data_IF_125233236615
#
_entry.id   IF_125233236615
#
_cell.length_a   1.000
_cell.length_b   1.000
_cell.length_c   1.000
_cell.angle_alpha   90.00
_cell.angle_beta   90.00
_cell.angle_gamma   90.00
#
_symmetry.space_group_name_H-M   'P 1'
#
loop_
_entity.id
_entity.type
_entity.pdbx_description
1 polymer ?
#
# COMPACT_ATOMS: atom_id res chain seq x y z
N UNK A 1 -35.00 32.71 -66.37
CA UNK A 1 -35.20 31.53 -66.04
C UNK A 1 -34.40 30.65 -65.27
N UNK A 2 -34.47 30.38 -64.06
CA UNK A 2 -33.53 29.58 -63.74
C UNK A 2 -33.82 28.04 -63.46
N UNK A 3 -32.69 27.59 -64.83
CA UNK A 3 -32.43 26.12 -64.56
C UNK A 3 -31.25 25.41 -63.33
N UNK A 4 -31.83 24.92 -62.15
CA UNK A 4 -31.14 24.29 -61.41
C UNK A 4 -30.60 23.07 -61.44
N UNK A 5 -29.63 23.10 -61.26
CA UNK A 5 -28.54 21.51 -62.08
C UNK A 5 -28.14 20.99 -60.34
N UNK A 6 -29.08 20.45 -60.02
CA UNK A 6 -28.89 18.99 -58.97
C UNK A 6 -28.19 18.15 -59.24
N UNK A 7 -26.98 18.23 -58.67
CA UNK A 7 -26.10 16.53 -59.06
C UNK A 7 -26.85 15.39 -58.56
N UNK A 8 -26.65 14.48 -59.74
CA UNK A 8 -26.97 12.95 -59.26
C UNK A 8 -26.79 12.44 -57.96
N UNK A 9 -27.36 12.00 -56.79
CA UNK A 9 -26.77 11.53 -55.62
C UNK A 9 -26.31 9.52 -56.46
N UNK A 10 -25.16 9.55 -56.11
CA UNK A 10 -24.26 8.32 -56.87
C UNK A 10 -25.06 7.38 -55.98
N UNK A 11 -25.73 6.29 -56.32
CA UNK A 11 -26.83 5.06 -56.01
C UNK A 11 -25.76 4.50 -55.11
N UNK A 12 -25.09 4.63 -53.78
CA UNK A 12 -24.36 3.79 -53.38
C UNK A 12 -24.86 1.85 -53.32
N UNK A 13 -23.74 1.26 -53.72
CA UNK A 13 -24.21 -0.32 -54.23
C UNK A 13 -24.31 -0.97 -52.84
N UNK A 14 -25.53 -1.76 -53.10
CA UNK A 14 -25.96 -2.48 -51.89
C UNK A 14 -25.23 -3.13 -51.99
N UNK A 15 -24.93 -3.47 -50.59
CA UNK A 15 -24.17 -4.44 -50.33
C UNK A 15 -24.65 -6.35 -50.11
N UNK A 16 -24.03 -7.09 -51.20
CA UNK A 16 -24.65 -8.18 -51.14
C UNK A 16 -24.74 -9.34 -50.29
N UNK A 17 -25.75 -9.67 -49.51
CA UNK A 17 -26.36 -10.62 -48.50
C UNK A 17 -24.87 -11.56 -47.78
N UNK A 18 -24.04 -12.37 -48.76
CA UNK A 18 -22.99 -12.84 -47.59
C UNK A 18 -21.77 -11.55 -47.71
N UNK A 19 -21.49 -10.34 -47.95
CA UNK A 19 -20.76 -9.42 -47.72
C UNK A 19 -21.26 -8.95 -45.89
N UNK A 20 -23.18 -8.55 -45.84
CA UNK A 20 -23.52 -8.16 -44.91
C UNK A 20 -23.38 -9.30 -43.73
N UNK A 21 -23.69 -10.60 -44.10
CA UNK A 21 -23.09 -11.61 -42.92
C UNK A 21 -21.60 -12.10 -42.62
N UNK A 22 -20.71 -11.49 -43.36
CA UNK A 22 -19.62 -11.85 -42.91
C UNK A 22 -19.14 -10.60 -42.05
N UNK A 23 -19.83 -9.08 -42.20
CA UNK A 23 -19.77 -8.25 -41.94
C UNK A 23 -20.25 -8.18 -40.07
N UNK A 24 -21.51 -8.89 -40.02
CA UNK A 24 -22.08 -8.98 -39.26
C UNK A 24 -21.51 -10.09 -38.20
N UNK A 25 -20.94 -11.27 -38.72
CA UNK A 25 -20.05 -12.05 -37.80
C UNK A 25 -18.63 -11.31 -37.39
N UNK A 26 -18.18 -10.54 -38.28
CA UNK A 26 -16.82 -9.74 -37.96
C UNK A 26 -16.99 -9.05 -36.74
N UNK A 27 -18.11 -7.68 -36.84
CA UNK A 27 -18.68 -7.39 -35.58
C UNK A 27 -19.02 -8.20 -34.55
N UNK A 28 -19.55 -9.44 -34.41
CA UNK A 28 -19.82 -10.35 -33.51
C UNK A 28 -18.65 -10.80 -32.90
N UNK A 29 -17.65 -11.21 -33.18
CA UNK A 29 -16.26 -11.57 -32.85
C UNK A 29 -15.58 -10.18 -32.35
N UNK A 30 -15.63 -9.23 -32.73
CA UNK A 30 -15.14 -7.99 -32.04
C UNK A 30 -15.86 -7.91 -31.09
N UNK A 31 -17.11 -7.75 -30.85
CA UNK A 31 -18.02 -7.40 -29.58
C UNK A 31 -17.45 -8.44 -28.32
N UNK A 32 -17.43 -10.00 -28.87
CA UNK A 32 -17.32 -10.94 -28.24
C UNK A 32 -15.77 -11.02 -27.33
N UNK A 33 -14.68 -10.46 -28.30
CA UNK A 33 -13.36 -10.16 -27.53
C UNK A 33 -13.28 -8.82 -26.89
N UNK A 34 -14.23 -8.29 -27.06
CA UNK A 34 -13.91 -6.90 -25.79
C UNK A 34 -14.65 -7.28 -25.03
N UNK A 35 -15.88 -8.26 -24.99
CA UNK A 35 -16.81 -8.65 -23.24
C UNK A 35 -15.61 -10.20 -22.66
N UNK A 36 -15.04 -11.03 -23.86
CA UNK A 36 -14.00 -11.48 -23.13
C UNK A 36 -12.81 -11.19 -22.47
N UNK A 37 -12.43 -10.25 -22.84
CA UNK A 37 -11.36 -9.05 -22.50
C UNK A 37 -11.64 -8.70 -21.05
N UNK A 38 -12.94 -7.89 -20.83
CA UNK A 38 -13.60 -7.46 -19.72
C UNK A 38 -14.27 -8.51 -18.51
N UNK A 39 -14.40 -9.53 -18.96
CA UNK A 39 -14.21 -10.58 -17.78
C UNK A 39 -13.19 -11.14 -17.39
N UNK A 40 -12.26 -11.24 -18.36
CA UNK A 40 -10.87 -11.39 -18.10
C UNK A 40 -10.45 -10.69 -16.75
N UNK A 41 -10.15 -9.23 -17.23
CA UNK A 41 -9.76 -8.37 -16.59
C UNK A 41 -10.80 -8.12 -15.41
N UNK A 42 -11.69 -8.46 -15.39
CA UNK A 42 -13.15 -8.07 -14.32
C UNK A 42 -12.55 -9.24 -13.32
N UNK A 43 -11.74 -10.40 -13.17
CA UNK A 43 -11.61 -11.56 -12.30
C UNK A 43 -12.89 -12.50 -12.47
N UNK A 44 -13.54 -12.49 -13.53
CA UNK A 44 -14.80 -13.31 -13.52
C UNK A 44 -14.58 -15.47 -13.68
N UNK A 45 -13.10 -14.74 -14.12
CA UNK A 45 -12.42 -16.25 -14.32
C UNK A 45 -11.86 -16.84 -12.83
N UNK A 46 -11.53 -16.36 -11.69
CA UNK A 46 -10.83 -16.13 -10.81
C UNK A 46 -11.03 -15.59 -9.41
N UNK A 47 -12.34 -15.63 -9.08
CA UNK A 47 -13.15 -15.71 -7.71
C UNK A 47 -12.10 -15.28 -6.81
N UNK A 48 -11.09 -16.56 -6.63
CA UNK A 48 -10.27 -16.69 -5.60
C UNK A 48 -9.21 -15.73 -5.70
N UNK A 49 -9.26 -15.27 -6.40
CA UNK A 49 -7.50 -14.33 -6.66
C UNK A 49 -7.91 -13.34 -5.48
N UNK A 50 -6.51 -12.84 -4.49
CA UNK A 50 -6.24 -11.59 -3.93
C UNK A 50 -6.53 -10.10 -4.86
N UNK A 51 -7.83 -9.90 -4.61
CA UNK A 51 -7.53 -8.38 -5.24
C UNK A 51 -7.12 -7.46 -4.14
N UNK A 52 -6.71 -5.70 -4.73
CA UNK A 52 -7.06 -5.08 -3.77
C UNK A 52 -8.45 -4.48 -2.90
N UNK A 53 -9.13 -4.74 -3.35
CA UNK A 53 -10.14 -5.07 -2.95
C UNK A 53 -10.66 -5.96 -1.38
N UNK A 54 -10.92 -6.91 -1.86
CA UNK A 54 -10.30 -8.31 -0.94
C UNK A 54 -9.06 -7.98 0.07
N UNK A 55 -8.38 -7.34 -0.46
CA UNK A 55 -6.93 -7.47 0.61
C UNK A 55 -7.37 -6.67 1.31
N UNK A 56 -7.94 -4.84 1.20
CA UNK A 56 -8.20 -3.94 1.84
C UNK A 56 -9.36 -4.60 2.49
N UNK A 57 -10.64 -5.05 2.40
CA UNK A 57 -11.52 -5.71 3.17
C UNK A 57 -11.37 -6.56 4.12
N UNK A 58 -10.08 -7.41 4.34
CA UNK A 58 -10.12 -8.26 4.83
C UNK A 58 -9.50 -7.24 6.70
N UNK A 59 -9.35 -6.53 6.39
CA UNK A 59 -9.17 -5.40 7.90
C UNK A 59 -10.39 -5.02 8.40
N UNK A 60 -11.92 -4.80 7.22
CA UNK A 60 -12.62 -4.60 8.14
C UNK A 60 -13.58 -6.14 8.82
N UNK A 61 -12.81 -6.99 8.25
CA UNK A 61 -13.31 -8.34 8.54
C UNK A 61 -12.63 -8.88 9.51
N UNK A 62 -11.86 -8.04 10.00
CA UNK A 62 -11.02 -8.44 11.02
C UNK A 62 -11.37 -7.55 12.12
N UNK A 63 -11.09 -5.77 11.88
CA UNK A 63 -11.35 -5.43 13.07
C UNK A 63 -12.24 -4.48 13.20
N UNK A 64 -13.24 -5.21 12.35
CA UNK A 64 -14.71 -4.32 12.45
C UNK A 64 -14.72 -2.93 11.28
N UNK A 65 -15.83 -2.52 10.60
CA UNK A 65 -15.87 -0.88 10.15
C UNK A 65 -15.92 0.18 10.64
N UNK A 66 -15.21 1.16 11.02
CA UNK A 66 -15.52 2.22 11.26
C UNK A 66 -14.78 3.32 10.64
N UNK A 67 -16.22 3.70 10.52
CA UNK A 67 -16.23 5.13 9.65
C UNK A 67 -16.01 6.59 9.93
N UNK A 68 -15.49 7.05 8.90
CA UNK A 68 -14.24 8.10 8.91
C UNK A 68 -12.68 7.69 9.82
N UNK A 69 -12.66 6.28 9.88
CA UNK A 69 -11.27 5.48 10.53
C UNK A 69 -10.50 4.94 9.17
N UNK A 70 -9.22 5.14 8.96
CA UNK A 70 -8.48 3.84 7.81
C UNK A 70 -9.07 2.70 8.63
N UNK A 71 -8.95 1.83 7.37
CA UNK A 71 -8.89 0.20 7.88
C UNK A 71 -7.89 -0.34 8.65
N UNK A 72 -6.71 0.08 8.76
CA UNK A 72 -6.00 0.01 9.38
C UNK A 72 -4.98 1.18 9.43
N UNK A 73 -3.94 1.20 10.51
CA UNK A 73 -3.11 2.44 11.03
C UNK A 73 -4.72 3.60 11.35
N UNK A 74 -5.21 3.03 12.28
CA UNK A 74 -6.78 3.44 12.45
C UNK A 74 -6.94 5.15 13.59
N UNK A 75 -6.12 4.38 14.83
CA UNK A 75 -5.49 5.52 15.41
C UNK A 75 -4.08 6.31 15.49
N UNK A 76 -3.75 7.63 15.53
CA UNK A 76 -2.63 8.47 15.19
C UNK A 76 -2.72 9.94 15.25
N UNK A 77 -1.31 10.58 15.17
CA UNK A 77 -1.82 11.97 15.54
C UNK A 77 -0.64 12.65 14.10
N UNK A 78 -1.49 13.56 14.00
CA UNK A 78 -0.77 15.00 12.66
C UNK A 78 -0.08 15.42 13.01
N UNK A 79 1.01 15.57 12.26
CA UNK A 79 2.46 16.15 12.81
C UNK A 79 2.25 17.16 11.78
N UNK A 80 3.24 18.45 11.67
CA UNK A 80 3.62 19.31 10.54
C UNK A 80 5.24 20.16 11.05
N UNK A 81 5.94 20.32 9.97
CA UNK A 81 7.45 20.90 10.11
C UNK A 81 8.00 20.63 9.32
N UNK A 82 9.33 20.63 9.38
CA UNK A 82 10.02 20.89 7.99
C UNK A 82 11.50 19.59 8.17
N UNK A 83 11.88 19.75 6.96
CA UNK A 83 13.14 18.47 6.38
C UNK A 83 13.98 19.76 5.65
N UNK A 84 14.78 19.17 6.85
CA UNK A 84 15.98 19.86 6.53
C UNK A 84 17.28 18.89 5.86
N UNK A 85 17.66 18.72 4.48
CA UNK A 85 18.12 17.93 4.02
C UNK A 85 20.01 19.10 3.75
N UNK A 86 21.00 17.93 4.21
CA UNK A 86 22.31 18.27 4.04
C UNK A 86 22.89 18.20 2.24
N UNK A 87 21.93 17.94 2.11
CA UNK A 87 22.63 17.72 0.49
C UNK A 87 23.19 16.20 0.29
N UNK A 88 23.75 15.52 0.82
CA UNK A 88 24.80 14.34 0.71
C UNK A 88 23.81 13.09 0.06
N UNK A 89 22.39 13.16 0.07
CA UNK A 89 21.25 12.65 -0.84
C UNK A 89 21.82 12.20 -2.37
N UNK A 90 22.59 13.24 -2.80
CA UNK A 90 21.75 13.91 -4.41
C UNK A 90 22.81 12.77 -5.06
N UNK A 91 24.18 12.20 -4.73
CA UNK A 91 24.89 10.98 -4.59
C UNK A 91 23.96 9.88 -5.27
N UNK A 92 22.97 9.74 -4.71
CA UNK A 92 22.25 8.69 -4.76
C UNK A 92 21.31 8.47 -5.50
N UNK A 93 20.59 9.53 -5.55
CA UNK A 93 19.21 9.88 -6.20
C UNK A 93 19.36 11.42 -6.81
N UNK A 94 18.46 11.86 -7.94
CA UNK A 94 18.25 12.88 -8.42
C UNK A 94 16.89 14.04 -8.17
N UNK A 95 16.20 13.27 -7.10
CA UNK A 95 15.21 13.67 -6.49
C UNK A 95 15.28 14.69 -6.01
N UNK A 96 14.50 15.72 -5.85
CA UNK A 96 14.35 16.95 -4.97
C UNK A 96 14.78 16.99 -3.44
N UNK A 97 13.88 16.35 -3.14
CA UNK A 97 13.90 15.79 -1.82
C UNK A 97 15.34 15.49 -1.19
N UNK A 98 16.40 15.21 -1.57
CA UNK A 98 17.53 15.23 -1.68
C UNK A 98 18.90 16.14 -1.61
N UNK A 99 18.22 17.31 -2.34
CA UNK A 99 19.37 18.42 -2.47
C UNK A 99 19.16 19.30 -1.59
N UNK A 100 20.22 19.80 -1.01
CA UNK A 100 20.49 21.29 -0.20
C UNK A 100 18.89 21.91 0.38
N UNK A 101 18.57 21.66 1.08
CA UNK A 101 17.66 22.92 1.70
C UNK A 101 16.78 22.26 2.47
N UNK A 102 15.44 23.26 2.75
CA UNK A 102 14.37 22.98 3.61
C UNK A 102 12.98 23.28 3.01
N UNK A 103 12.30 22.40 3.53
CA UNK A 103 10.86 21.71 2.75
C UNK A 103 10.07 21.66 3.94
N UNK A 104 8.42 21.78 3.53
CA UNK A 104 7.62 21.98 4.54
C UNK A 104 7.44 20.36 4.44
N UNK A 105 6.84 19.85 5.77
CA UNK A 105 6.63 18.15 5.74
C UNK A 105 4.78 18.21 6.70
N UNK A 106 4.08 17.29 5.99
CA UNK A 106 3.02 16.86 7.07
C UNK A 106 3.40 15.26 7.48
N UNK A 107 2.88 14.93 8.36
CA UNK A 107 3.55 13.67 8.87
C UNK A 107 2.22 13.04 9.92
N UNK A 108 2.13 11.88 9.70
CA UNK A 108 1.22 10.71 10.88
C UNK A 108 1.29 9.84 12.01
N UNK A 109 2.06 9.94 13.20
CA UNK A 109 2.29 9.00 13.72
C UNK A 109 0.90 8.18 13.66
N UNK A 110 1.46 6.98 13.73
CA UNK A 110 -0.10 5.66 14.22
C UNK A 110 0.10 4.36 15.19
N UNK A 111 -0.53 3.79 15.18
CA UNK A 111 -0.63 2.45 15.58
C UNK A 111 -1.20 1.28 14.96
N UNK A 112 -0.65 0.53 14.49
CA UNK A 112 -1.34 -0.71 13.67
C UNK A 112 -2.47 -1.02 14.78
N UNK A 113 -3.18 -1.57 13.34
CA UNK A 113 -4.42 -2.03 13.43
C UNK A 113 -5.70 -1.67 12.85
N UNK A 114 -7.41 -1.92 12.66
CA UNK A 114 -8.15 -1.03 12.61
C UNK A 114 -8.63 -0.65 13.80
N UNK A 115 -8.32 -0.47 14.89
CA UNK A 115 -9.40 0.29 16.07
C UNK A 115 -9.31 1.00 16.04
N UNK A 116 -9.80 2.24 16.38
CA UNK A 116 -9.46 3.42 16.49
C UNK A 116 -9.63 4.24 17.74
N UNK A 117 -9.82 2.95 18.98
CA UNK A 117 -9.87 3.53 20.39
C UNK A 117 -8.93 2.83 21.17
N UNK A 118 -8.00 2.19 20.02
CA UNK A 118 -7.26 0.89 21.10
C UNK A 118 -6.36 1.61 22.00
N UNK A 119 -5.79 1.10 22.98
CA UNK A 119 -5.31 1.27 24.01
C UNK A 119 -3.53 1.88 23.51
N UNK A 120 -2.94 2.65 23.86
CA UNK A 120 -1.43 2.94 23.49
C UNK A 120 -0.10 2.02 24.55
N UNK A 121 -0.64 0.74 23.47
CA UNK A 121 0.34 -0.51 24.45
C UNK A 121 1.76 -0.38 23.77
N UNK A 122 3.13 -0.58 24.25
CA UNK A 122 4.00 -0.56 23.86
C UNK A 122 4.56 -1.05 22.99
N UNK A 123 4.07 -2.81 23.00
CA UNK A 123 4.22 -3.45 21.97
C UNK A 123 3.56 -3.32 20.48
N UNK A 124 2.66 -2.74 20.37
CA UNK A 124 1.55 -2.65 19.30
C UNK A 124 2.40 -1.38 18.47
N UNK A 125 2.88 -1.87 16.88
CA UNK A 125 3.44 -1.59 16.10
C UNK A 125 3.10 0.20 15.85
N UNK A 126 4.18 0.72 15.80
CA UNK A 126 4.24 2.70 15.35
C UNK A 126 4.80 2.58 14.01
N UNK A 127 3.55 3.15 13.39
CA UNK A 127 3.64 3.73 11.78
C UNK A 127 3.96 5.37 11.37
N UNK A 128 5.11 5.52 10.83
CA UNK A 128 5.52 6.91 10.74
C UNK A 128 5.24 7.41 9.20
N UNK A 129 4.31 8.11 8.43
CA UNK A 129 4.06 8.23 7.20
C UNK A 129 4.23 9.95 7.34
N UNK A 130 4.98 10.37 6.03
CA UNK A 130 5.50 11.58 5.62
C UNK A 130 5.42 12.02 4.38
N UNK A 131 4.69 12.95 4.18
CA UNK A 131 4.63 14.00 3.19
C UNK A 131 5.47 15.14 2.85
N UNK A 132 6.56 15.21 2.06
CA UNK A 132 7.37 16.27 1.34
C UNK A 132 6.84 17.23 0.81
N UNK A 133 6.78 18.76 0.77
CA UNK A 133 5.93 19.34 -0.33
C UNK A 133 7.52 20.00 -0.91
N UNK A 134 7.48 19.26 -2.50
CA UNK A 134 8.86 19.90 -2.63
C UNK A 134 8.44 21.85 -3.84
N UNK A 135 9.72 22.43 -4.54
CA UNK A 135 9.27 23.81 -4.34
C UNK A 135 8.85 23.59 -6.09
N UNK A 136 8.85 22.42 -6.55
CA UNK A 136 8.21 22.64 -8.21
C UNK A 136 6.75 21.71 -8.12
N UNK A 137 6.32 21.63 -6.62
CA UNK A 137 5.17 21.06 -6.27
C UNK A 137 4.78 19.66 -6.51
N UNK A 138 5.86 18.89 -6.22
CA UNK A 138 6.12 17.67 -5.97
C UNK A 138 5.99 17.23 -4.90
N UNK A 139 5.10 15.76 -4.45
CA UNK A 139 5.28 15.63 -3.38
C UNK A 139 5.34 14.02 -2.88
N UNK A 140 6.68 14.21 -2.64
CA UNK A 140 7.52 12.79 -2.16
C UNK A 140 7.20 12.44 -1.03
N UNK A 141 6.21 10.94 -0.90
CA UNK A 141 6.07 10.77 0.54
C UNK A 141 6.39 9.20 0.36
N UNK A 142 6.77 8.83 2.45
CA UNK A 142 6.60 7.63 2.41
C UNK A 142 6.22 7.25 3.89
N UNK A 143 6.36 5.48 3.69
CA UNK A 143 5.67 5.29 4.71
C UNK A 143 6.59 3.99 6.07
N UNK A 144 6.77 4.26 7.03
CA UNK A 144 7.93 3.36 7.56
C UNK A 144 6.94 3.07 8.96
N UNK A 145 7.50 2.08 10.01
CA UNK A 145 7.05 1.42 10.53
C UNK A 145 8.66 1.29 11.85
N UNK A 146 8.20 0.94 13.43
CA UNK A 146 9.57 1.06 13.86
C UNK A 146 9.93 -0.75 13.95
N UNK A 147 9.48 -1.76 13.02
CA UNK A 147 10.04 -2.88 13.13
C UNK A 147 10.81 -2.57 12.34
N UNK A 148 12.68 -3.48 12.63
CA UNK A 148 13.72 -3.71 11.82
C UNK A 148 13.32 -4.37 10.55
N UNK A 149 12.27 -5.11 10.49
CA UNK A 149 12.10 -6.67 8.94
C UNK A 149 10.66 -6.58 9.17
N UNK A 150 9.62 -6.86 8.46
CA UNK A 150 8.36 -7.23 7.98
C UNK A 150 8.04 -8.71 8.86
N UNK A 151 7.12 -9.51 9.20
CA UNK A 151 6.97 -10.98 9.22
C UNK A 151 6.71 -11.22 8.08
N UNK A 152 6.20 -11.17 6.83
CA UNK A 152 5.82 -11.63 5.66
C UNK A 152 6.15 -11.10 4.48
N UNK A 153 6.49 -11.84 3.65
CA UNK A 153 7.69 -10.75 2.35
C UNK A 153 6.47 -10.66 1.46
N UNK A 154 5.38 -11.40 1.09
CA UNK A 154 4.06 -11.23 0.56
C UNK A 154 2.70 -10.56 0.67
N UNK A 155 1.90 -9.96 -0.22
CA UNK A 155 0.92 -9.49 0.25
C UNK A 155 -0.01 -10.53 0.38
N UNK A 156 -0.19 -11.94 -0.20
CA UNK A 156 -0.62 -12.67 0.00
C UNK A 156 -0.95 -13.62 1.68
N UNK A 157 1.00 -13.57 1.92
CA UNK A 157 1.20 -13.91 3.04
C UNK A 157 0.57 -13.19 4.06
N UNK A 158 0.52 -11.61 4.19
CA UNK A 158 0.06 -10.96 4.78
C UNK A 158 -1.63 -10.59 4.94
N UNK A 159 -2.20 -10.97 3.63
CA UNK A 159 -3.60 -11.64 4.01
C UNK A 159 -3.88 -12.43 5.40
N UNK A 160 -3.61 -13.71 4.22
CA UNK A 160 -3.30 -14.61 5.37
C UNK A 160 -2.86 -14.53 6.87
N UNK A 161 -2.22 -13.91 7.26
CA UNK A 161 -1.74 -13.45 8.28
C UNK A 161 -2.62 -12.70 8.95
N UNK A 162 -3.37 -11.70 8.69
CA UNK A 162 -4.24 -10.89 8.53
C UNK A 162 -5.44 -12.04 9.15
N UNK A 163 -6.71 -12.64 8.22
CA UNK A 163 -6.99 -13.66 8.58
C UNK A 163 -7.00 -14.42 10.31
N UNK A 164 -5.75 -14.93 9.64
CA UNK A 164 -5.47 -15.81 10.99
C UNK A 164 -5.36 -15.05 12.21
N UNK A 165 -4.96 -13.74 12.16
CA UNK A 165 -4.84 -12.72 13.43
C UNK A 165 -6.23 -12.45 14.00
N UNK A 166 -7.25 -12.37 13.27
CA UNK A 166 -8.59 -12.42 13.30
C UNK A 166 -9.32 -13.06 15.01
N UNK A 167 -9.89 -11.99 15.79
CA UNK A 167 -9.91 -12.59 17.18
C UNK A 167 -11.45 -13.39 16.71
N UNK A 168 -11.42 -14.48 17.66
CA UNK A 168 -12.86 -15.47 17.65
C UNK A 168 -13.66 -14.68 18.48
N UNK A 169 -14.87 -14.82 18.12
CA UNK A 169 -15.92 -13.66 19.25
C UNK A 169 -16.42 -14.39 19.98
N UNK A 170 -16.47 -15.65 20.71
CA UNK A 170 -16.24 -16.98 21.67
C UNK A 170 -15.20 -16.40 22.99
N UNK A 171 -14.06 -16.25 22.37
CA UNK A 171 -12.93 -15.62 23.58
C UNK A 171 -12.08 -14.38 23.34
N UNK A 172 -12.34 -13.76 22.37
CA UNK A 172 -11.57 -12.30 22.26
C UNK A 172 -10.31 -12.45 21.71
N UNK A 173 -9.41 -13.59 21.15
CA UNK A 173 -8.28 -13.94 20.68
C UNK A 173 -8.13 -14.13 19.63
N UNK A 174 -7.06 -14.00 19.02
CA UNK A 174 -6.73 -15.20 17.90
C UNK A 174 -6.78 -16.52 18.25
N UNK A 175 -7.18 -17.65 17.07
CA UNK A 175 -7.52 -18.85 17.29
C UNK A 175 -5.69 -19.39 17.50
N UNK A 176 -5.56 -20.11 18.25
CA UNK A 176 -3.98 -20.82 18.03
C UNK A 176 -3.90 -21.98 16.85
N UNK A 177 -4.86 -22.53 16.40
CA UNK A 177 -4.80 -23.81 15.39
C UNK A 177 -4.26 -22.72 14.19
N UNK A 178 -5.02 -21.68 13.64
CA UNK A 178 -4.80 -20.81 12.37
C UNK A 178 -3.56 -19.99 12.49
N UNK A 179 -3.69 -19.73 13.69
CA UNK A 179 -1.87 -19.31 13.81
C UNK A 179 -1.10 -20.14 13.46
N UNK A 180 -1.21 -21.19 14.07
CA UNK A 180 0.14 -22.24 13.95
C UNK A 180 0.01 -23.00 12.67
N UNK A 181 -1.12 -23.37 11.73
CA UNK A 181 -1.51 -23.33 10.33
C UNK A 181 -0.53 -22.29 9.78
N UNK A 182 -0.97 -21.03 9.82
CA UNK A 182 -0.14 -19.74 9.00
C UNK A 182 1.30 -19.65 8.88
N UNK A 183 1.92 -20.23 10.33
CA UNK A 183 3.19 -20.38 11.00
C UNK A 183 3.71 -21.39 9.82
N UNK A 184 3.46 -22.43 9.76
CA UNK A 184 3.95 -23.85 8.89
C UNK A 184 4.15 -23.29 7.30
N UNK A 185 3.28 -22.94 7.36
CA UNK A 185 3.49 -22.33 5.54
C UNK A 185 4.37 -21.10 5.34
N UNK A 186 4.77 -20.38 6.71
CA UNK A 186 5.33 -19.22 6.63
C UNK A 186 6.31 -19.33 7.49
N UNK A 187 7.57 -20.28 6.99
CA UNK A 187 8.51 -20.63 8.42
C UNK A 187 9.82 -19.14 8.81
N UNK A 188 9.62 -18.45 7.18
CA UNK A 188 10.48 -17.12 7.31
C UNK A 188 9.66 -16.15 8.35
N UNK A 189 8.22 -16.36 8.47
CA UNK A 189 7.16 -15.20 9.52
C UNK A 189 8.62 -15.76 11.02
N UNK A 190 8.58 -16.84 11.49
CA UNK A 190 9.40 -17.31 12.80
C UNK A 190 10.30 -16.54 13.31
N UNK A 191 11.60 -16.61 11.96
CA UNK A 191 12.70 -15.98 11.62
C UNK A 191 12.50 -14.17 11.96
N UNK A 192 11.36 -13.85 10.86
CA UNK A 192 11.38 -12.33 11.60
C UNK A 192 10.93 -11.77 12.78
N UNK A 193 9.80 -12.79 13.51
CA UNK A 193 9.47 -12.75 14.82
C UNK A 193 10.79 -12.98 15.69
N UNK A 194 11.38 -14.07 15.90
CA UNK A 194 12.84 -13.79 16.22
C UNK A 194 13.85 -12.72 16.11
N UNK A 195 13.69 -12.36 15.15
CA UNK A 195 14.42 -10.90 15.04
C UNK A 195 13.61 -9.54 15.65
N UNK A 196 12.30 -9.64 15.64
CA UNK A 196 11.44 -8.30 16.23
C UNK A 196 11.34 -8.73 17.40
N UNK A 197 11.42 -9.78 18.14
CA UNK A 197 11.41 -10.12 19.72
C UNK A 197 12.95 -9.53 20.44
N UNK A 198 13.94 -9.73 19.64
CA UNK A 198 15.33 -9.24 20.16
C UNK A 198 15.44 -8.31 20.15
N UNK A 199 14.70 -6.92 19.75
CA UNK A 199 14.76 -5.40 19.59
C UNK A 199 14.29 -4.90 21.12
N UNK A 200 14.41 -4.29 21.83
CA UNK A 200 14.27 -3.39 22.74
C UNK A 200 12.88 -3.08 22.76
N UNK A 201 11.94 -2.06 23.25
CA UNK A 201 10.35 -1.87 22.37
C UNK A 201 10.81 -0.02 23.47
N UNK A 202 10.68 0.76 22.73
CA UNK A 202 10.90 2.29 22.66
C UNK A 202 9.45 2.25 23.55
N UNK A 203 9.63 3.44 24.40
CA UNK A 203 8.33 4.19 25.42
C UNK A 203 7.46 4.79 24.25
N UNK A 204 7.68 5.47 23.52
CA UNK A 204 7.15 6.04 22.71
C UNK A 204 7.08 6.26 21.13
N UNK A 205 6.57 7.49 20.74
CA UNK A 205 6.84 7.55 19.00
C UNK A 205 8.16 8.71 19.03
N UNK A 206 8.44 9.64 19.75
CA UNK A 206 9.40 10.66 19.87
C UNK A 206 10.89 9.81 19.79
N UNK A 207 10.99 8.76 20.75
CA UNK A 207 11.99 7.72 20.62
C UNK A 207 11.95 6.36 20.03
N UNK A 208 11.38 6.55 19.12
CA UNK A 208 11.09 5.11 18.18
C UNK A 208 11.83 5.78 16.67
N UNK A 209 13.02 4.42 16.12
CA UNK A 209 13.66 4.49 15.53
C UNK A 209 12.24 3.90 14.42
N UNK A 210 12.25 4.48 13.04
CA UNK A 210 11.44 3.89 11.97
C UNK A 210 11.54 3.74 10.47
N UNK A 211 11.42 2.27 10.05
CA UNK A 211 12.40 1.79 9.14
C UNK A 211 11.30 1.72 7.84
N UNK A 212 11.98 2.12 6.76
CA UNK A 212 11.12 2.03 5.49
C UNK A 212 10.87 0.72 5.08
N UNK A 213 11.23 -0.63 5.96
CA UNK A 213 11.06 -1.77 5.00
C UNK A 213 11.78 -2.34 3.66
N UNK A 214 10.76 -1.94 2.92
CA UNK A 214 11.32 -2.28 1.58
C UNK A 214 12.17 -1.46 0.94
N UNK A 215 13.41 -2.43 -0.03
CA UNK A 215 14.26 -1.73 -0.61
C UNK A 215 13.75 -0.75 -2.45
N UNK A 216 14.22 0.65 -2.16
CA UNK A 216 13.65 0.91 -3.40
C UNK A 216 14.90 1.47 -4.06
N UNK A 217 14.55 1.64 -5.54
CA UNK A 217 15.00 2.17 -6.53
C UNK A 217 15.41 3.44 -6.48
N UNK A 218 16.61 4.15 -6.30
CA UNK A 218 17.14 5.32 -6.45
C UNK A 218 17.75 5.54 -7.83
N UNK A 219 17.95 6.54 -8.54
CA UNK A 219 18.05 6.90 -9.79
C UNK A 219 19.37 8.46 -10.08
N UNK A 220 20.80 7.98 -9.70
CA UNK A 220 21.41 9.03 -9.44
C UNK A 220 21.41 9.89 -10.65
N UNK A 221 22.59 10.99 -10.66
CA UNK A 221 22.05 11.72 -11.70
C UNK A 221 23.13 11.01 -13.50
N UNK A 222 23.62 10.03 -13.17
CA UNK A 222 24.59 9.24 -14.51
C UNK A 222 23.39 8.73 -14.92
N UNK A 223 22.22 8.10 -13.95
CA UNK A 223 21.34 7.32 -14.66
C UNK A 223 21.45 6.39 -14.07
N UNK A 224 22.10 6.07 -13.49
CA UNK A 224 22.21 4.53 -12.44
C UNK A 224 21.22 4.13 -11.74
N UNK A 225 20.93 2.50 -11.32
CA UNK A 225 19.89 2.45 -10.40
C UNK A 225 20.78 1.84 -9.01
N UNK A 226 20.38 2.78 -8.11
CA UNK A 226 20.53 1.98 -6.46
C UNK A 226 19.70 1.91 -5.78
N UNK A 227 19.96 0.18 -5.44
CA UNK A 227 19.38 -0.15 -4.58
C UNK A 227 19.16 0.69 -2.80
N UNK A 228 18.29 0.99 -2.16
CA UNK A 228 17.79 1.78 -1.02
C UNK A 228 17.22 1.74 0.13
N UNK A 229 17.68 1.54 1.02
CA UNK A 229 16.56 1.50 2.23
C UNK A 229 17.03 2.50 3.39
N UNK A 230 16.04 3.05 3.97
CA UNK A 230 16.85 4.43 5.09
C UNK A 230 15.76 4.07 6.04
N UNK A 231 15.83 4.74 7.49
CA UNK A 231 15.61 4.81 8.72
C UNK A 231 15.52 6.23 9.21
N UNK A 232 14.38 6.44 9.68
CA UNK A 232 14.22 7.88 10.46
C UNK A 232 14.48 7.64 12.38
N UNK A 233 15.67 8.33 12.10
CA UNK A 233 16.56 7.55 14.16
C UNK A 233 15.76 9.50 14.96
N UNK A 234 15.39 8.91 15.92
CA UNK A 234 15.00 9.76 16.85
C UNK A 234 16.00 11.08 17.31
N UNK A 235 16.30 12.02 17.45
CA UNK A 235 17.05 13.14 18.41
C UNK A 235 17.27 12.99 19.43
N UNK A 236 15.78 12.40 20.30
CA UNK A 236 15.51 11.59 21.63
C UNK A 236 16.56 10.69 21.98
N UNK A 237 17.05 10.70 22.63
CA UNK A 237 17.36 9.28 23.21
C UNK A 237 16.67 8.64 23.66
N UNK A 238 16.89 6.82 23.07
CA UNK A 238 15.96 5.98 23.70
C UNK A 238 16.11 5.69 25.11
N UNK A 239 14.24 5.69 25.43
CA UNK A 239 13.74 5.25 26.70
C UNK A 239 13.08 4.09 26.22
N UNK A 240 13.99 2.71 27.17
CA UNK A 240 12.65 1.59 26.63
C UNK A 240 11.46 1.91 27.46
N UNK A 241 10.55 1.24 26.68
CA UNK A 241 9.13 1.09 27.73
C UNK A 241 8.87 0.57 29.21
N UNK A 242 8.34 0.89 29.60
CA UNK A 242 8.35 0.29 30.93
C UNK A 242 7.51 -0.73 30.95
N UNK A 243 8.18 -1.74 31.63
CA UNK A 243 7.06 -2.82 31.71
C UNK A 243 5.95 -2.51 32.54
N UNK A 244 4.84 -1.89 32.43
CA UNK A 244 3.87 -1.41 32.71
C UNK A 244 2.85 -2.99 32.81
N UNK A 245 2.57 -3.72 33.67
CA UNK A 245 1.38 -4.28 34.04
C UNK A 245 0.12 -4.15 33.92
N UNK A 246 -0.23 -4.58 32.65
CA UNK A 246 -1.65 -4.08 32.01
C UNK A 246 -2.46 -3.68 34.16
N UNK A 247 -3.34 -2.88 33.59
CA UNK A 247 -4.60 -2.94 34.53
C UNK A 247 -5.34 -4.13 34.81
#
# INVERSE_FOLDING_TARGET
MSNGFKPAEAEQPRLGKASTLTRFALIGVALAAVVATFAYFGGWFTPNDLTPARFTDAFEYVDGAHSGFRRNHAKGVGVSGFFESNGNGVRLSKALVFQAGRVSVIGRFSLSGGQPYVADMPDTVRGLALQFSLPDGELWRTAMINLPVFPVSTPEAFYERLIASKPDPSMGKPDPAKMKAFLARHPETVQALTVIKSQAVSSGFDNSTFHSLHAFRFINSAGDSIPVRWLMTPMQPFEAASSASAP
#
